data_IF_112415595585
#
_entry.id   IF_112415595585
#
_cell.length_a   1.000
_cell.length_b   1.000
_cell.length_c   1.000
_cell.angle_alpha   90.00
_cell.angle_beta   90.00
_cell.angle_gamma   90.00
#
_symmetry.space_group_name_H-M   'P 1'
#
loop_
_entity.id
_entity.type
_entity.pdbx_description
1 polymer ?
#
# COMPACT_ATOMS: atom_id res chain seq x y z
N UNK A 1 -14.03 12.80 10.97
CA UNK A 1 -15.46 13.22 10.71
C UNK A 1 -16.33 12.69 10.32
N UNK A 2 -17.97 12.44 10.28
CA UNK A 2 -18.63 11.79 10.15
C UNK A 2 -18.81 11.19 8.87
N UNK A 3 -18.37 9.65 8.01
CA UNK A 3 -18.53 9.70 6.49
C UNK A 3 -20.31 8.95 6.73
N UNK A 4 -20.85 9.17 5.57
CA UNK A 4 -22.21 9.12 5.42
C UNK A 4 -22.62 7.79 5.56
N UNK A 5 -23.33 7.41 6.89
CA UNK A 5 -23.66 6.01 7.33
C UNK A 5 -24.51 5.70 6.30
N UNK A 6 -25.24 6.14 5.18
CA UNK A 6 -26.20 5.34 4.66
C UNK A 6 -26.13 4.46 3.61
N UNK A 7 -24.87 4.12 3.21
CA UNK A 7 -24.36 2.99 2.66
C UNK A 7 -23.96 1.77 3.18
N UNK A 8 -23.49 2.17 4.60
CA UNK A 8 -23.15 1.12 5.04
C UNK A 8 -24.36 0.94 5.98
N UNK A 9 -25.25 1.18 6.04
CA UNK A 9 -26.67 0.79 6.58
C UNK A 9 -27.38 -0.44 5.72
N UNK A 10 -26.96 0.36 4.64
CA UNK A 10 -28.01 -0.79 3.11
C UNK A 10 -27.26 -2.01 3.71
N UNK A 11 -25.84 -1.87 3.75
CA UNK A 11 -24.93 -3.38 3.51
C UNK A 11 -24.96 -3.81 4.44
N UNK A 12 -24.95 -3.45 5.75
CA UNK A 12 -25.65 -3.80 7.17
C UNK A 12 -26.99 -4.90 6.99
N UNK A 13 -28.19 -3.94 6.61
CA UNK A 13 -29.03 -4.58 6.57
C UNK A 13 -29.32 -6.21 5.58
N UNK A 14 -28.98 -5.60 4.38
CA UNK A 14 -28.37 -6.62 3.67
C UNK A 14 -27.75 -7.99 3.76
N UNK A 15 -26.87 -7.31 5.05
CA UNK A 15 -26.01 -8.75 5.44
C UNK A 15 -26.83 -9.20 6.16
N UNK A 16 -27.73 -8.60 7.30
CA UNK A 16 -28.34 -9.45 8.27
C UNK A 16 -29.88 -10.11 7.98
N UNK A 17 -29.68 -9.93 6.72
CA UNK A 17 -30.99 -10.54 5.82
C UNK A 17 -30.06 -11.78 5.13
N UNK A 18 -28.95 -11.66 5.28
CA UNK A 18 -27.98 -12.84 4.40
C UNK A 18 -27.89 -13.79 5.60
N UNK A 19 -27.51 -13.37 7.12
CA UNK A 19 -27.01 -14.14 8.39
C UNK A 19 -28.14 -15.19 8.69
N UNK A 20 -29.07 -14.47 8.82
CA UNK A 20 -30.38 -15.10 9.21
C UNK A 20 -30.34 -16.66 8.11
N UNK A 21 -30.44 -16.76 6.93
CA UNK A 21 -30.17 -17.69 6.18
C UNK A 21 -29.17 -18.75 5.85
N UNK A 22 -27.84 -18.40 6.56
CA UNK A 22 -26.51 -19.04 6.43
C UNK A 22 -25.89 -19.10 7.51
N UNK A 23 -26.30 -19.26 8.70
CA UNK A 23 -25.47 -19.89 10.10
C UNK A 23 -25.98 -21.52 10.27
N UNK A 24 -26.57 -22.26 9.16
CA UNK A 24 -26.52 -23.33 9.33
C UNK A 24 -25.19 -24.70 8.63
N UNK A 25 -24.61 -23.77 7.74
CA UNK A 25 -23.53 -24.40 7.32
C UNK A 25 -22.15 -23.28 7.17
N UNK A 26 -20.89 -23.89 7.45
CA UNK A 26 -19.51 -23.37 6.72
C UNK A 26 -19.00 -22.13 6.73
N UNK A 27 -19.48 -21.15 8.09
CA UNK A 27 -18.34 -20.17 8.47
C UNK A 27 -17.14 -20.40 9.06
N UNK A 28 -16.27 -20.19 7.99
CA UNK A 28 -14.88 -19.94 8.65
C UNK A 28 -14.40 -19.24 9.34
N UNK A 29 -13.45 -19.03 10.28
CA UNK A 29 -12.71 -17.74 10.44
C UNK A 29 -11.09 -17.94 10.88
N UNK A 30 -10.63 -16.85 10.42
CA UNK A 30 -8.86 -16.94 10.71
C UNK A 30 -8.62 -15.66 11.02
N UNK A 31 -7.17 -15.34 11.37
CA UNK A 31 -6.84 -14.37 11.83
C UNK A 31 -5.49 -14.00 12.29
N UNK A 32 -5.32 -12.98 13.12
CA UNK A 32 -3.78 -13.26 13.55
C UNK A 32 -3.77 -12.36 15.02
N UNK A 33 -3.10 -12.26 15.90
CA UNK A 33 -2.90 -11.05 16.79
C UNK A 33 -1.37 -10.96 16.74
N UNK A 34 -0.77 -9.98 16.94
CA UNK A 34 0.33 -9.50 16.79
C UNK A 34 0.84 -7.77 17.83
N UNK A 35 1.97 -8.52 18.03
CA UNK A 35 2.68 -6.82 19.19
C UNK A 35 3.86 -6.60 18.36
N UNK A 36 4.18 -5.32 18.25
CA UNK A 36 5.57 -4.75 17.81
C UNK A 36 5.96 -3.70 18.37
N UNK A 37 7.35 -3.79 19.02
CA UNK A 37 8.23 -2.85 19.67
C UNK A 37 9.31 -2.43 18.75
N UNK A 38 9.45 -1.10 19.14
CA UNK A 38 10.80 -0.18 18.32
C UNK A 38 11.73 0.70 18.69
N UNK A 39 12.86 0.54 19.45
CA UNK A 39 13.47 1.37 20.18
C UNK A 39 14.74 2.15 19.49
N UNK A 40 14.88 3.38 19.35
CA UNK A 40 15.95 3.93 18.72
C UNK A 40 17.19 3.30 19.39
N UNK A 41 18.20 3.48 17.94
CA UNK A 41 19.66 3.09 18.50
C UNK A 41 20.55 4.24 18.66
N UNK A 42 19.97 5.58 18.18
CA UNK A 42 20.74 6.52 18.36
C UNK A 42 20.22 7.45 19.51
N UNK A 43 20.87 8.40 20.33
CA UNK A 43 20.01 9.18 21.30
C UNK A 43 18.65 8.85 22.44
N UNK A 44 18.98 8.94 23.23
CA UNK A 44 17.76 8.48 24.79
C UNK A 44 17.36 7.12 24.74
N UNK A 45 17.02 6.87 23.68
CA UNK A 45 16.27 5.02 23.30
C UNK A 45 15.17 5.31 23.68
N UNK A 46 14.18 6.22 22.94
CA UNK A 46 13.06 6.09 22.96
C UNK A 46 12.94 5.16 22.33
N UNK A 47 10.79 5.15 22.73
CA UNK A 47 10.28 3.91 21.77
C UNK A 47 9.59 4.69 20.41
N UNK A 48 9.88 4.67 19.50
CA UNK A 48 9.38 5.11 18.15
C UNK A 48 8.24 4.00 17.40
N UNK A 49 7.41 2.67 18.17
CA UNK A 49 7.23 2.07 17.51
C UNK A 49 6.49 1.07 18.83
N UNK A 50 5.17 1.13 19.05
CA UNK A 50 4.58 0.29 20.07
C UNK A 50 3.26 0.41 19.56
N UNK A 51 2.84 -0.92 19.37
CA UNK A 51 1.36 -1.22 18.39
C UNK A 51 1.15 -2.83 18.58
N UNK A 52 -0.09 -2.93 19.21
CA UNK A 52 -0.69 -4.17 18.95
C UNK A 52 -1.65 -4.27 18.21
N UNK A 53 -1.80 -5.52 17.34
CA UNK A 53 -2.89 -5.24 16.52
C UNK A 53 -3.77 -6.68 16.53
N UNK A 54 -5.11 -6.92 16.29
CA UNK A 54 -5.78 -8.08 15.72
C UNK A 54 -6.61 -7.80 14.53
N UNK A 55 -6.33 -8.76 13.60
CA UNK A 55 -7.44 -9.25 12.40
C UNK A 55 -8.48 -10.76 12.79
N UNK A 56 -9.72 -10.41 12.59
CA UNK A 56 -10.53 -11.26 12.49
C UNK A 56 -10.91 -10.78 11.02
N UNK A 57 -11.11 -12.33 9.98
CA UNK A 57 -11.52 -12.54 9.42
C UNK A 57 -12.74 -13.60 9.25
N UNK A 58 -13.41 -13.58 8.48
CA UNK A 58 -14.70 -14.26 8.57
C UNK A 58 -14.85 -14.48 6.68
N UNK A 59 -15.57 -15.45 6.35
CA UNK A 59 -15.44 -15.94 5.33
C UNK A 59 -16.70 -17.17 5.30
N UNK A 60 -17.58 -16.77 4.18
CA UNK A 60 -19.04 -18.27 3.65
C UNK A 60 -18.85 -17.94 2.32
N UNK A 61 -19.16 -19.22 1.99
CA UNK A 61 -19.11 -19.91 0.57
C UNK A 61 -20.14 -20.39 0.31
N UNK A 62 -20.89 -20.01 -0.37
CA UNK A 62 -22.24 -21.14 -1.46
C UNK A 62 -21.84 -20.97 -2.92
N UNK A 63 -22.76 -21.76 -3.78
CA UNK A 63 -22.35 -22.22 -5.02
C UNK A 63 -21.46 -21.71 -6.07
N UNK A 64 -22.84 -19.81 -5.79
CA UNK A 64 -22.04 -18.58 -6.65
C UNK A 64 -22.22 -17.58 -5.55
N UNK A 65 -21.95 -17.47 -4.44
CA UNK A 65 -22.21 -16.20 -3.71
C UNK A 65 -20.75 -17.16 -2.53
N UNK A 66 -19.56 -15.51 -2.61
CA UNK A 66 -18.98 -15.59 -1.47
C UNK A 66 -18.89 -14.69 -0.62
N UNK A 67 -19.09 -14.55 0.99
CA UNK A 67 -19.20 -13.28 1.41
C UNK A 67 -17.59 -13.21 2.46
N UNK A 68 -17.10 -12.34 2.26
CA UNK A 68 -16.14 -11.43 3.01
C UNK A 68 -15.78 -10.65 3.79
N UNK A 69 -15.56 -10.48 5.77
CA UNK A 69 -15.52 -9.48 6.63
C UNK A 69 -13.98 -9.56 7.25
N UNK A 70 -13.46 -8.95 7.20
CA UNK A 70 -12.23 -8.36 8.10
C UNK A 70 -12.44 -7.31 8.98
N UNK A 71 -12.34 -7.53 10.38
CA UNK A 71 -12.39 -6.71 11.51
C UNK A 71 -10.50 -6.49 11.77
N UNK A 72 -10.49 -5.47 11.50
CA UNK A 72 -8.91 -4.65 12.42
C UNK A 72 -9.16 -4.04 13.72
N UNK A 73 -8.15 -4.57 14.94
CA UNK A 73 -7.99 -3.53 16.03
C UNK A 73 -6.45 -3.28 15.92
N UNK A 74 -6.15 -1.74 16.55
CA UNK A 74 -4.69 -1.55 16.51
C UNK A 74 -5.14 -0.50 17.65
N UNK A 75 -4.28 -0.40 18.18
CA UNK A 75 -3.84 0.41 19.42
C UNK A 75 -1.80 0.56 19.40
N UNK A 76 -2.20 1.58 19.41
CA UNK A 76 -0.95 2.25 19.53
C UNK A 76 -0.14 2.58 20.70
N UNK A 77 0.83 2.77 21.16
CA UNK A 77 1.21 3.47 22.54
C UNK A 77 2.17 4.58 22.33
N UNK A 78 2.85 4.89 21.61
CA UNK A 78 3.76 6.64 20.89
C UNK A 78 3.04 7.30 21.44
N UNK A 79 1.31 7.44 20.13
CA UNK A 79 0.56 8.75 20.47
C UNK A 79 -0.16 9.00 22.03
N UNK A 80 -0.03 10.27 22.78
CA UNK A 80 -0.52 9.92 23.35
C UNK A 80 -1.91 10.11 23.71
N UNK A 81 -2.79 8.91 24.57
CA UNK A 81 -4.21 9.06 24.78
C UNK A 81 -5.08 8.59 23.58
N UNK A 82 -4.12 7.19 22.84
CA UNK A 82 -4.21 6.61 21.58
C UNK A 82 -5.35 5.85 22.44
N UNK A 83 -6.85 5.53 21.95
CA UNK A 83 -7.38 4.49 22.12
C UNK A 83 -7.61 3.11 21.49
N UNK A 84 -8.26 1.72 21.59
CA UNK A 84 -7.96 0.92 20.79
C UNK A 84 -9.16 0.79 19.70
N UNK A 85 -8.39 1.33 18.49
CA UNK A 85 -9.45 1.78 17.72
C UNK A 85 -9.96 0.10 16.94
N UNK A 86 -10.95 0.12 16.26
CA UNK A 86 -11.63 -1.23 15.96
C UNK A 86 -12.35 -0.19 14.44
N UNK A 87 -11.86 -1.21 13.36
CA UNK A 87 -12.41 -0.79 12.19
C UNK A 87 -13.13 -2.23 11.41
N UNK A 88 -13.79 -1.92 10.17
CA UNK A 88 -14.17 -2.99 9.45
C UNK A 88 -12.83 -2.50 8.44
N UNK A 89 -12.20 -3.70 8.19
CA UNK A 89 -10.87 -3.37 7.08
C UNK A 89 -11.83 -3.87 5.72
N UNK A 90 -12.23 -4.60 5.53
CA UNK A 90 -12.81 -5.01 4.30
C UNK A 90 -13.98 -5.64 4.66
N UNK A 91 -15.12 -5.55 3.88
CA UNK A 91 -16.36 -6.45 3.85
C UNK A 91 -17.00 -5.96 2.33
N UNK A 92 -17.27 -7.48 2.19
CA UNK A 92 -17.66 -7.69 0.53
C UNK A 92 -18.44 -8.65 0.09
N UNK A 93 -19.44 -9.01 -1.06
CA UNK A 93 -19.97 -9.97 -1.46
C UNK A 93 -19.34 -9.93 -2.88
N UNK A 94 -19.43 -11.21 -3.14
CA UNK A 94 -18.94 -12.06 -4.53
C UNK A 94 -19.68 -12.55 -5.19
N UNK A 95 -20.67 -12.24 -6.44
CA UNK A 95 -21.02 -12.87 -7.27
C UNK A 95 -20.42 -13.83 -8.64
N UNK A 96 -20.32 -15.34 -8.43
CA UNK A 96 -19.71 -15.68 -9.39
C UNK A 96 -20.73 -16.47 -10.16
N UNK A 97 -20.28 -16.75 -11.75
CA UNK A 97 -20.52 -17.12 -12.67
C UNK A 97 -19.81 -17.85 -13.75
N UNK A 98 -20.00 -18.83 -14.64
CA UNK A 98 -19.02 -19.44 -15.38
C UNK A 98 -17.99 -18.75 -16.38
N UNK A 99 -18.30 -17.04 -16.89
CA UNK A 99 -17.77 -16.29 -17.26
C UNK A 99 -17.50 -14.81 -17.11
N UNK A 100 -18.02 -14.61 -15.32
CA UNK A 100 -17.79 -13.18 -15.15
C UNK A 100 -18.53 -13.88 -13.56
N UNK A 101 -17.93 -12.40 -13.11
CA UNK A 101 -18.17 -12.08 -11.47
C UNK A 101 -18.43 -10.52 -11.44
N UNK A 102 -19.11 -10.36 -9.81
CA UNK A 102 -19.30 -8.94 -9.57
C UNK A 102 -18.93 -9.55 -7.83
N UNK A 103 -17.88 -8.09 -7.98
CA UNK A 103 -17.78 -8.23 -6.26
C UNK A 103 -17.88 -6.45 -5.86
N UNK A 104 -19.66 -7.08 -4.93
CA UNK A 104 -19.21 -5.32 -3.91
C UNK A 104 -18.66 -5.18 -2.43
N UNK A 105 -18.38 -4.24 -2.24
CA UNK A 105 -18.56 -3.49 -0.99
C UNK A 105 -16.64 -3.26 -0.72
N UNK A 106 -16.78 -3.04 0.40
CA UNK A 106 -15.25 -2.59 0.83
C UNK A 106 -14.12 -2.97 0.78
N UNK A 107 -13.39 -3.20 0.08
CA UNK A 107 -12.32 -3.82 -0.48
C UNK A 107 -11.43 -3.24 -1.22
N UNK A 108 -9.70 -4.50 -0.98
CA UNK A 108 -8.19 -3.88 -1.42
C UNK A 108 -8.18 -4.55 -2.93
N UNK A 109 -7.18 -3.43 -3.68
CA UNK A 109 -6.67 -4.41 -5.19
C UNK A 109 -5.49 -3.90 -4.75
N UNK A 110 -4.76 -4.93 -5.70
CA UNK A 110 -3.38 -5.03 -5.73
C UNK A 110 -3.19 -5.65 -7.32
N UNK A 111 -2.78 -4.52 -8.04
CA UNK A 111 -2.51 -4.48 -9.33
C UNK A 111 -1.21 -4.52 -9.37
N UNK A 112 -0.37 -3.84 -8.93
CA UNK A 112 1.36 -4.40 -8.92
C UNK A 112 1.81 -6.00 -8.73
N UNK A 113 2.56 -5.91 -9.64
CA UNK A 113 3.71 -7.07 -8.97
C UNK A 113 5.20 -7.02 -8.40
N UNK A 114 5.21 -5.65 -8.27
CA UNK A 114 6.68 -5.05 -7.76
C UNK A 114 6.73 -5.21 -5.91
N UNK A 115 7.41 -6.08 -5.06
CA UNK A 115 7.70 -5.54 -4.02
C UNK A 115 8.04 -4.14 -3.46
N UNK A 116 6.82 -4.12 -2.67
CA UNK A 116 8.00 -3.11 -1.70
C UNK A 116 7.73 -1.59 -2.51
N UNK A 117 7.29 -1.46 -3.44
CA UNK A 117 7.28 -0.06 -4.39
C UNK A 117 5.81 -0.22 -5.09
N UNK A 118 4.84 0.90 -5.60
CA UNK A 118 3.67 1.12 -6.23
C UNK A 118 4.01 1.47 -7.55
N UNK A 119 3.96 1.24 -8.94
CA UNK A 119 4.01 1.43 -9.97
C UNK A 119 2.26 1.35 -10.60
N UNK A 120 2.02 0.11 -10.75
CA UNK A 120 0.53 0.12 -11.30
C UNK A 120 -0.56 -0.03 -10.27
N UNK A 121 -0.27 -0.52 -8.92
CA UNK A 121 -0.97 -0.57 -8.08
C UNK A 121 -1.73 0.65 -7.44
N UNK A 122 -2.64 1.49 -7.75
CA UNK A 122 -3.20 2.47 -7.61
C UNK A 122 -4.36 3.15 -7.29
N UNK A 123 -5.39 1.76 -7.07
CA UNK A 123 -6.96 1.72 -7.24
C UNK A 123 -7.07 1.90 -5.14
N UNK A 124 -6.05 1.46 -4.23
CA UNK A 124 -6.53 1.40 -2.90
C UNK A 124 -5.51 2.49 -2.70
N UNK A 125 -5.18 3.74 -1.83
CA UNK A 125 -4.46 4.37 -0.99
C UNK A 125 -3.50 3.97 -0.04
N UNK A 126 -2.98 4.44 0.31
CA UNK A 126 -1.97 3.70 1.47
C UNK A 126 -1.98 4.19 2.74
N UNK A 127 -1.60 3.57 3.48
CA UNK A 127 -1.33 4.15 5.30
C UNK A 127 0.20 4.00 5.45
N UNK A 128 1.02 5.63 5.30
CA UNK A 128 2.33 5.64 5.40
C UNK A 128 2.24 6.50 7.37
N UNK A 129 1.50 6.08 7.76
CA UNK A 129 1.90 6.71 9.47
C UNK A 129 2.86 6.16 9.94
N UNK A 130 3.82 5.04 9.29
CA UNK A 130 4.87 4.61 9.94
C UNK A 130 5.78 4.31 8.92
N UNK A 131 5.78 5.44 7.86
CA UNK A 131 6.42 5.71 6.59
C UNK A 131 6.62 3.86 5.99
N UNK A 132 8.10 3.49 5.68
CA UNK A 132 8.28 2.39 4.84
C UNK A 132 8.66 1.00 6.21
N UNK A 133 8.17 1.21 7.56
CA UNK A 133 8.81 -0.31 8.46
C UNK A 133 7.48 -1.18 8.54
N UNK A 134 6.54 -0.11 7.93
CA UNK A 134 5.19 -1.27 7.96
C UNK A 134 5.77 -2.41 6.78
N UNK A 135 4.96 -3.56 7.15
CA UNK A 135 4.98 -4.44 5.98
C UNK A 135 4.17 -4.14 4.67
N UNK A 136 5.16 -4.18 3.25
CA UNK A 136 3.97 -3.46 2.09
C UNK A 136 2.90 -3.82 1.70
N UNK A 137 2.25 -5.05 2.17
CA UNK A 137 0.94 -5.56 1.79
C UNK A 137 -0.17 -5.33 2.81
N UNK A 138 0.08 -4.54 3.95
CA UNK A 138 -0.10 -4.12 5.12
C UNK A 138 -0.70 -2.93 5.21
N UNK A 139 -0.23 -1.95 4.35
CA UNK A 139 -0.59 -0.33 4.26
C UNK A 139 -1.84 0.26 3.24
N UNK A 140 -2.36 -0.41 2.74
CA UNK A 140 -3.34 -1.11 1.70
C UNK A 140 -4.66 -0.43 2.50
N UNK A 141 -5.05 0.71 2.40
CA UNK A 141 -6.38 0.77 2.57
C UNK A 141 -7.49 0.65 1.38
N UNK A 142 -8.70 -0.30 1.94
CA UNK A 142 -9.62 -0.66 1.26
C UNK A 142 -10.54 0.32 0.97
N UNK A 143 -11.10 0.40 -0.01
CA UNK A 143 -12.21 1.43 -0.64
C UNK A 143 -13.03 0.39 -0.80
N UNK A 144 -14.29 1.44 -0.83
CA UNK A 144 -15.56 1.26 -1.38
C UNK A 144 -15.86 1.24 -2.82
N UNK A 145 -16.43 -0.18 -2.77
CA UNK A 145 -16.08 -0.31 -4.40
C UNK A 145 -17.15 -1.46 -5.34
N UNK A 146 -17.44 -0.91 -6.68
CA UNK A 146 -18.11 -2.44 -7.43
C UNK A 146 -16.92 -2.89 -8.27
N UNK A 147 -16.58 -3.69 -8.49
CA UNK A 147 -16.25 -4.54 -9.67
C UNK A 147 -16.88 -5.36 -10.33
N UNK A 148 -16.34 -5.21 -11.68
CA UNK A 148 -17.50 -6.64 -12.28
C UNK A 148 -16.30 -7.28 -13.11
N UNK A 149 -16.06 -8.02 -13.09
CA UNK A 149 -14.62 -9.12 -14.16
C UNK A 149 -15.55 -10.02 -15.21
N UNK A 150 -15.06 -9.87 -16.49
CA UNK A 150 -15.09 -10.67 -17.58
C UNK A 150 -14.38 -11.80 -17.78
N UNK A 151 -14.51 -13.00 -18.02
CA UNK A 151 -13.18 -14.09 -18.28
C UNK A 151 -13.42 -14.64 -19.50
N UNK A 152 -12.41 -14.46 -20.35
CA UNK A 152 -11.99 -14.65 -21.56
C UNK A 152 -11.20 -16.34 -21.63
N UNK A 153 -10.35 -17.26 -22.85
CA UNK A 153 -10.00 -18.03 -22.55
C UNK A 153 -8.53 -17.70 -22.46
N UNK A 154 -8.28 -16.82 -22.80
CA UNK A 154 -6.57 -16.23 -22.54
C UNK A 154 -6.61 -14.67 -22.25
N UNK A 155 -7.47 -14.43 -21.35
CA UNK A 155 -7.70 -13.26 -20.50
C UNK A 155 -8.85 -12.34 -19.74
N UNK A 156 -8.77 -11.70 -18.87
CA UNK A 156 -9.74 -11.39 -18.00
C UNK A 156 -9.39 -9.49 -18.26
N UNK A 157 -11.00 -9.22 -18.48
CA UNK A 157 -11.43 -7.98 -18.26
C UNK A 157 -12.27 -7.22 -16.89
N UNK A 158 -11.52 -6.47 -16.51
CA UNK A 158 -11.91 -6.11 -14.96
C UNK A 158 -12.38 -4.85 -15.32
N UNK A 159 -13.25 -4.50 -14.36
CA UNK A 159 -13.83 -2.76 -14.30
C UNK A 159 -14.25 -2.55 -13.34
N UNK A 160 -13.81 -1.25 -12.50
CA UNK A 160 -13.70 -1.21 -11.41
C UNK A 160 -14.46 0.05 -11.38
N UNK A 161 -15.28 0.38 -10.45
CA UNK A 161 -16.30 1.74 -9.87
C UNK A 161 -16.25 1.95 -8.74
N UNK A 162 -15.35 2.84 -8.37
CA UNK A 162 -15.59 3.71 -6.74
C UNK A 162 -16.02 4.90 -6.84
N UNK A 163 -17.19 4.72 -5.84
CA UNK A 163 -18.03 6.03 -5.96
C UNK A 163 -17.64 7.45 -5.22
N UNK A 164 -16.66 7.08 -4.19
CA UNK A 164 -16.34 7.85 -3.37
C UNK A 164 -14.35 7.83 -2.88
N UNK A 165 -13.58 8.87 -2.94
CA UNK A 165 -12.30 9.32 -3.03
C UNK A 165 -12.31 8.44 -0.86
N UNK A 166 -10.98 7.83 -1.56
CA UNK A 166 -10.53 7.93 0.34
C UNK A 166 -9.29 8.40 0.12
N UNK A 167 -8.59 8.68 1.14
CA UNK A 167 -8.14 9.77 1.65
C UNK A 167 -6.29 8.74 2.23
N UNK A 168 -5.58 9.04 1.62
CA UNK A 168 -4.44 8.14 2.33
C UNK A 168 -4.11 8.65 3.42
N UNK A 169 -2.85 8.02 4.08
CA UNK A 169 -3.17 8.40 5.53
C UNK A 169 -1.34 8.48 5.68
N UNK A 170 -1.29 9.82 5.93
CA UNK A 170 0.39 10.40 6.47
C UNK A 170 0.29 10.71 7.71
N UNK A 171 1.71 10.71 8.49
CA UNK A 171 2.20 10.77 9.78
C UNK A 171 1.51 12.38 9.96
N UNK A 172 0.27 12.70 10.95
CA UNK A 172 0.19 13.70 10.61
C UNK A 172 -0.05 14.76 12.12
N UNK A 173 0.78 14.46 12.73
CA UNK A 173 0.76 15.05 14.77
C UNK A 173 2.90 15.39 14.67
N UNK A 174 3.07 16.10 15.17
CA UNK A 174 4.48 16.24 15.35
C UNK A 174 5.03 15.44 16.49
N UNK A 175 3.79 14.36 17.67
CA UNK A 175 4.60 13.58 18.73
C UNK A 175 4.06 12.16 17.69
N UNK A 176 4.19 12.08 16.20
CA UNK A 176 4.65 10.91 15.37
C UNK A 176 5.85 10.99 15.47
N UNK A 177 6.56 9.98 15.41
CA UNK A 177 8.10 9.50 15.27
C UNK A 177 8.46 9.79 13.97
N UNK A 178 7.39 9.60 12.37
CA UNK A 178 7.73 9.75 11.91
C UNK A 178 6.99 11.21 10.64
N UNK A 179 6.56 11.85 11.53
CA UNK A 179 6.54 12.95 11.09
C UNK A 179 7.58 14.09 10.78
N UNK A 180 7.36 14.76 9.75
CA UNK A 180 8.58 15.59 9.11
C UNK A 180 8.07 17.06 9.01
N UNK A 181 8.66 17.74 9.92
CA UNK A 181 8.39 19.14 10.10
C UNK A 181 8.79 19.74 8.46
N UNK A 182 7.62 20.37 7.86
CA UNK A 182 8.07 21.47 6.71
C UNK A 182 8.50 22.69 7.07
N UNK A 183 8.55 23.13 7.99
CA UNK A 183 8.82 24.65 8.28
C UNK A 183 7.85 25.77 7.47
N UNK A 184 6.84 25.25 7.46
CA UNK A 184 5.78 26.09 7.07
C UNK A 184 4.53 25.99 7.72
N UNK A 185 3.41 26.92 7.22
CA UNK A 185 2.21 26.94 7.50
C UNK A 185 1.40 26.15 7.16
N UNK A 186 0.77 24.66 7.46
CA UNK A 186 -0.23 23.79 6.70
C UNK A 186 -1.75 23.89 7.31
N UNK A 187 -2.78 24.27 6.57
CA UNK A 187 -4.05 23.93 6.69
C UNK A 187 -4.52 22.46 6.48
N UNK A 188 -5.35 21.88 7.41
CA UNK A 188 -6.16 20.78 6.75
C UNK A 188 -6.53 20.87 5.30
N UNK A 189 -6.30 19.22 4.66
CA UNK A 189 -6.47 18.89 3.35
C UNK A 189 -7.38 19.50 3.41
N UNK A 190 -8.02 20.11 1.94
CA UNK A 190 -9.20 20.27 1.06
C UNK A 190 -10.25 19.06 1.66
N UNK A 191 -11.37 18.53 1.78
CA UNK A 191 -12.29 17.04 1.81
C UNK A 191 -12.80 17.42 0.14
N UNK A 192 -12.60 15.75 -0.26
CA UNK A 192 -13.63 15.82 -1.83
C UNK A 192 -15.11 15.47 -0.83
N UNK A 193 -15.38 16.28 -1.71
CA UNK A 193 -17.09 15.44 -1.64
C UNK A 193 -17.64 14.68 -1.89
N UNK A 194 -18.30 14.06 -1.16
CA UNK A 194 -19.20 12.44 -1.37
C UNK A 194 -19.84 12.93 -2.63
N UNK A 195 -19.62 13.22 -3.77
CA UNK A 195 -20.79 13.14 -4.66
C UNK A 195 -20.18 11.90 -6.11
N UNK A 196 -21.35 11.89 -6.30
CA UNK A 196 -21.04 10.12 -7.85
C UNK A 196 -20.36 11.37 -8.91
N UNK A 197 -19.85 12.75 -9.19
CA UNK A 197 -19.22 13.32 -10.03
C UNK A 197 -17.64 12.97 -9.53
N UNK A 198 -17.65 12.70 -8.38
CA UNK A 198 -15.77 12.76 -7.48
C UNK A 198 -15.57 11.34 -7.38
N UNK A 199 -16.83 10.28 -8.26
CA UNK A 199 -15.98 9.18 -8.33
C UNK A 199 -15.23 8.65 -9.14
N UNK A 200 -14.37 7.36 -9.09
CA UNK A 200 -13.31 7.11 -9.69
C UNK A 200 -13.72 5.59 -10.90
N UNK A 201 -13.23 5.41 -11.60
CA UNK A 201 -13.53 4.32 -12.76
C UNK A 201 -12.12 4.09 -13.43
N UNK A 202 -11.93 3.00 -13.02
CA UNK A 202 -10.75 1.67 -13.72
C UNK A 202 -10.87 0.60 -14.65
N UNK A 203 -9.94 0.18 -15.37
CA UNK A 203 -10.49 -1.12 -16.21
C UNK A 203 -9.15 -1.39 -16.36
N UNK A 204 -8.57 -2.76 -16.45
CA UNK A 204 -7.58 -3.68 -16.52
C UNK A 204 -8.16 -5.04 -17.37
N UNK A 205 -6.91 -4.99 -18.39
CA UNK A 205 -7.21 -6.38 -19.29
C UNK A 205 -5.88 -7.13 -19.42
N UNK A 206 -6.00 -8.01 -18.46
CA UNK A 206 -5.00 -9.19 -18.00
C UNK A 206 -4.97 -10.29 -19.16
N UNK A 207 -3.41 -11.04 -19.65
CA UNK A 207 -3.42 -11.48 -20.45
C UNK A 207 -2.70 -12.76 -19.77
N UNK A 208 -2.93 -14.48 -19.66
CA UNK A 208 -2.29 -15.82 -19.28
C UNK A 208 -1.66 -16.19 -20.32
N UNK A 209 -0.66 -16.15 -21.30
CA UNK A 209 0.05 -17.31 -22.09
C UNK A 209 0.96 -17.92 -21.28
N UNK A 210 1.46 -18.80 -21.93
CA UNK A 210 1.85 -20.12 -21.76
C UNK A 210 3.58 -19.41 -21.35
N UNK A 211 3.93 -18.98 -20.22
CA UNK A 211 5.26 -18.61 -19.59
C UNK A 211 5.26 -17.03 -20.04
N UNK A 212 4.13 -16.09 -19.59
CA UNK A 212 4.47 -14.96 -19.98
C UNK A 212 2.79 -14.38 -19.49
N UNK A 213 2.75 -13.53 -18.28
CA UNK A 213 1.49 -12.97 -17.67
C UNK A 213 2.31 -11.17 -17.76
N UNK A 214 0.90 -10.53 -18.80
CA UNK A 214 1.06 -9.12 -18.91
C UNK A 214 -0.32 -8.63 -18.66
N UNK A 215 -0.74 -7.01 -18.59
CA UNK A 215 -1.90 -6.21 -18.48
C UNK A 215 -1.57 -5.01 -18.44
N UNK A 216 -2.69 -4.52 -19.22
CA UNK A 216 -2.85 -2.75 -19.71
C UNK A 216 -3.73 -2.38 -18.70
N UNK A 217 -3.65 -1.07 -18.00
CA UNK A 217 -4.72 -0.89 -17.02
C UNK A 217 -4.82 0.76 -17.59
N UNK A 218 -5.68 1.52 -17.02
CA UNK A 218 -6.27 2.87 -17.21
C UNK A 218 -7.16 3.14 -15.94
N UNK A 219 -7.03 4.17 -16.04
CA UNK A 219 -8.01 4.75 -15.03
C UNK A 219 -8.12 6.47 -14.73
N UNK A 220 -9.33 6.92 -14.16
CA UNK A 220 -9.52 7.85 -14.21
C UNK A 220 -9.70 8.32 -12.45
N UNK A 221 -8.79 8.91 -11.76
CA UNK A 221 -8.95 8.39 -10.42
C UNK A 221 -8.29 10.16 -9.43
N UNK A 222 -8.79 9.99 -8.17
CA UNK A 222 -7.63 11.74 -7.74
C UNK A 222 -6.29 11.07 -7.26
N UNK A 223 -5.55 11.65 -7.34
CA UNK A 223 -3.84 11.38 -7.02
C UNK A 223 -4.25 11.35 -5.40
N UNK A 224 -3.51 10.42 -4.85
CA UNK A 224 -3.28 10.05 -3.46
C UNK A 224 -2.12 11.52 -2.81
N UNK A 225 -1.59 11.94 -4.12
CA UNK A 225 -0.55 12.81 -3.03
C UNK A 225 -1.11 13.76 -3.36
N UNK A 226 -1.56 15.05 -2.26
CA UNK A 226 -2.14 15.99 -2.31
C UNK A 226 -0.96 17.01 -2.74
N UNK A 227 -1.31 18.22 -3.36
CA UNK A 227 -0.83 18.90 -3.82
C UNK A 227 -0.94 20.65 -2.77
N UNK A 228 0.51 21.48 -2.48
CA UNK A 228 0.47 22.39 -1.09
C UNK A 228 -0.15 23.52 -1.88
N UNK A 229 -1.42 24.40 -1.98
CA UNK A 229 -1.74 25.22 -2.68
C UNK A 229 -1.63 26.29 -1.56
N UNK A 230 -0.98 27.93 -2.08
CA UNK A 230 -0.74 28.53 -1.38
C UNK A 230 -1.63 29.77 -1.28
N UNK A 231 -1.94 30.04 0.02
CA UNK A 231 -3.12 31.25 0.08
C UNK A 231 -2.72 32.28 1.40
N UNK A 232 -1.94 33.31 0.77
CA UNK A 232 -1.06 34.46 1.42
C UNK A 232 -0.03 33.44 1.88
N UNK A 233 -0.02 33.30 3.56
CA UNK A 233 1.00 32.50 3.91
C UNK A 233 0.43 31.51 4.68
N UNK A 234 -0.08 30.55 4.17
CA UNK A 234 -0.74 29.27 4.09
C UNK A 234 -0.51 28.69 3.48
N UNK A 235 0.06 27.40 3.77
CA UNK A 235 -0.83 25.48 2.13
C UNK A 235 -1.70 25.47 2.93
N UNK A 236 -2.48 24.85 2.21
CA UNK A 236 -3.56 23.89 2.01
C UNK A 236 -3.39 22.93 1.16
N UNK A 237 -3.28 21.87 1.15
CA UNK A 237 -3.30 20.39 0.55
C UNK A 237 -4.48 20.39 0.08
N UNK A 238 -4.25 19.96 -1.48
CA UNK A 238 -5.92 19.65 -2.63
C UNK A 238 -5.01 18.47 -3.09
N UNK A 239 -6.45 17.95 -3.72
CA UNK A 239 -6.22 16.68 -4.20
C UNK A 239 -6.91 17.01 -5.78
N UNK A 240 -5.65 16.33 -6.70
CA UNK A 240 -6.34 16.53 -8.19
C UNK A 240 -6.46 15.60 -8.83
N UNK A 241 -7.56 15.25 -9.85
CA UNK A 241 -8.11 14.59 -11.05
C UNK A 241 -6.88 14.31 -11.73
N UNK A 242 -6.47 13.04 -11.94
CA UNK A 242 -4.93 12.68 -12.85
C UNK A 242 -5.88 11.52 -14.13
N UNK A 243 -5.20 11.11 -15.28
CA UNK A 243 -5.40 9.54 -15.88
C UNK A 243 -4.23 9.21 -15.62
N UNK A 244 -4.05 7.99 -15.38
CA UNK A 244 -3.54 6.68 -15.14
C UNK A 244 -3.70 5.74 -16.61
N UNK A 245 -2.48 5.42 -16.97
CA UNK A 245 -1.98 4.52 -17.78
C UNK A 245 -0.70 3.05 -17.40
N UNK A 246 -1.55 2.00 -17.42
CA UNK A 246 -0.39 1.29 -16.91
C UNK A 246 -0.14 0.39 -17.40
N UNK A 247 1.24 -0.46 -17.90
CA UNK A 247 1.42 -1.70 -18.46
C UNK A 247 2.58 -2.64 -17.14
N UNK A 248 1.97 -4.13 -17.04
CA UNK A 248 2.86 -4.65 -15.93
C UNK A 248 2.99 -6.08 -16.55
N UNK A 249 4.28 -6.94 -16.77
CA UNK A 249 4.84 -8.08 -17.29
C UNK A 249 5.68 -8.88 -15.95
N UNK A 250 5.07 -10.20 -15.84
CA UNK A 250 5.80 -11.24 -15.77
C UNK A 250 5.79 -12.17 -16.08
N UNK A 251 7.58 -13.17 -16.16
CA UNK A 251 7.89 -13.86 -16.79
C UNK A 251 8.79 -14.80 -16.20
N UNK A 252 8.63 -15.79 -15.80
CA UNK A 252 9.74 -16.93 -15.51
C UNK A 252 10.36 -17.33 -16.51
N UNK A 253 11.97 -17.57 -15.90
CA UNK A 253 12.79 -18.06 -17.15
C UNK A 253 13.43 -19.12 -16.21
N UNK A 254 13.53 -20.36 -16.14
CA UNK A 254 14.06 -20.96 -15.18
C UNK A 254 14.62 -20.59 -13.81
N UNK A 255 15.31 -20.18 -12.72
CA UNK A 255 15.22 -20.12 -11.48
C UNK A 255 15.40 -18.56 -11.26
N UNK A 256 15.19 -17.94 -12.55
CA UNK A 256 14.62 -16.48 -12.27
C UNK A 256 13.08 -15.94 -12.77
N UNK A 257 12.74 -15.05 -12.31
CA UNK A 257 11.22 -14.48 -12.52
C UNK A 257 11.43 -12.86 -12.65
N UNK A 258 11.20 -12.71 -14.09
CA UNK A 258 11.57 -10.56 -14.57
C UNK A 258 10.14 -10.47 -14.64
N UNK A 259 10.20 -9.07 -13.81
CA UNK A 259 9.12 -8.69 -13.63
C UNK A 259 9.64 -6.92 -13.99
N UNK A 260 8.50 -6.33 -14.91
CA UNK A 260 8.69 -5.44 -15.45
C UNK A 260 7.20 -4.73 -15.38
N UNK A 261 7.19 -3.10 -14.92
CA UNK A 261 5.98 -2.45 -14.27
C UNK A 261 6.46 -0.74 -15.48
N UNK A 262 5.61 -0.34 -16.11
CA UNK A 262 5.36 1.54 -16.26
C UNK A 262 3.85 1.72 -16.10
N UNK A 263 3.99 3.20 -15.68
CA UNK A 263 2.63 3.61 -15.35
C UNK A 263 3.08 5.35 -16.25
N UNK A 264 2.17 5.37 -16.81
CA UNK A 264 2.22 7.09 -17.12
C UNK A 264 0.60 7.92 -17.24
N UNK A 265 1.45 9.20 -16.31
CA UNK A 265 0.31 9.71 -14.90
C UNK A 265 0.26 11.22 -15.76
N UNK A 266 -1.00 11.51 -16.42
CA UNK A 266 -1.04 12.53 -17.01
C UNK A 266 -2.54 13.33 -15.82
N UNK A 267 -1.99 14.60 -16.11
CA UNK A 267 -2.41 15.99 -15.22
C UNK A 267 -1.81 15.91 -14.04
N UNK A 268 -0.29 15.69 -13.53
CA UNK A 268 -0.29 15.70 -11.82
C UNK A 268 0.04 17.17 -11.89
N UNK A 269 -0.50 17.47 -10.98
CA UNK A 269 0.27 18.74 -9.89
C UNK A 269 1.59 18.52 -9.23
N UNK A 270 2.32 19.09 -9.64
CA UNK A 270 3.65 19.00 -8.71
C UNK A 270 3.42 20.37 -7.94
N UNK A 271 4.21 20.46 -6.42
CA UNK A 271 4.49 21.88 -5.64
C UNK A 271 5.93 22.21 -6.58
N UNK A 272 5.96 23.35 -6.79
CA UNK A 272 6.35 24.29 -7.38
C UNK A 272 6.74 25.72 -6.64
N UNK A 273 8.41 25.52 -6.46
CA UNK A 273 9.25 26.66 -5.87
C UNK A 273 7.98 28.15 -5.25
N UNK A 274 8.42 29.02 -4.30
CA UNK A 274 7.59 29.80 -3.40
C UNK A 274 6.67 30.70 -4.44
N UNK A 275 7.42 30.92 -5.60
CA UNK A 275 6.63 32.31 -6.45
C UNK A 275 5.77 31.59 -7.51
N UNK A 276 6.07 30.25 -7.91
CA UNK A 276 5.07 29.39 -9.08
C UNK A 276 3.45 28.97 -8.59
N UNK A 277 3.55 28.28 -7.67
CA UNK A 277 2.10 27.81 -7.01
C UNK A 277 2.19 26.46 -7.60
N UNK A 278 1.99 26.12 -8.32
CA UNK A 278 1.68 24.58 -8.70
C UNK A 278 2.14 24.66 -10.47
N UNK A 279 2.70 23.18 -11.15
CA UNK A 279 3.45 22.79 -12.45
C UNK A 279 2.01 21.65 -12.33
N UNK A 280 1.27 21.89 -13.55
CA UNK A 280 0.61 20.20 -14.04
C UNK A 280 1.79 19.79 -14.98
N UNK A 281 2.37 18.30 -14.70
CA UNK A 281 2.92 17.76 -15.81
C UNK A 281 3.00 16.48 -15.65
N UNK A 282 3.16 16.37 -17.25
CA UNK A 282 2.97 14.41 -17.17
C UNK A 282 4.38 13.81 -16.75
N UNK A 283 4.29 12.37 -16.10
CA UNK A 283 5.29 11.99 -15.83
C UNK A 283 5.13 10.19 -16.32
N UNK A 284 6.49 9.50 -15.91
CA UNK A 284 6.41 8.42 -16.47
C UNK A 284 7.06 7.53 -14.67
N UNK A 285 6.62 6.55 -14.31
CA UNK A 285 7.04 5.98 -13.47
C UNK A 285 7.20 4.30 -14.17
N UNK A 286 8.20 3.89 -13.68
CA UNK A 286 8.99 2.26 -14.36
C UNK A 286 9.33 1.81 -12.72
N UNK A 287 9.64 0.34 -13.28
CA UNK A 287 10.45 -0.92 -12.33
C UNK A 287 10.49 -2.06 -12.97
N UNK A 288 11.99 -2.19 -13.28
CA UNK A 288 12.42 -3.39 -13.37
C UNK A 288 13.08 -4.35 -12.78
N UNK A 289 12.57 -5.40 -12.52
CA UNK A 289 12.63 -6.62 -11.80
C UNK A 289 13.51 -7.69 -11.87
N UNK A 290 13.75 -8.19 -11.12
CA UNK A 290 14.30 -9.58 -11.48
C UNK A 290 14.36 -10.22 -9.75
N UNK A 291 13.70 -11.45 -9.95
CA UNK A 291 13.88 -12.63 -8.53
C UNK A 291 14.49 -13.32 -9.54
N UNK A 292 15.62 -13.90 -8.33
CA UNK A 292 16.41 -15.29 -8.59
C UNK A 292 16.25 -16.08 -7.12
N UNK A 293 16.28 -17.38 -7.48
CA UNK A 293 16.16 -18.66 -6.97
C UNK A 293 17.22 -20.00 -6.76
N UNK A 294 18.69 -19.12 -6.54
CA UNK A 294 19.50 -20.37 -6.75
C UNK A 294 19.39 -21.27 -6.26
N UNK A 295 18.81 -22.03 -5.03
CA UNK A 295 18.37 -23.11 -4.30
C UNK A 295 19.29 -22.69 -3.25
N UNK A 296 19.33 -23.99 -2.40
CA UNK A 296 19.63 -24.04 -1.11
C UNK A 296 18.79 -22.69 -0.11
N UNK A 297 17.90 -23.01 -0.52
CA UNK A 297 16.69 -21.74 0.42
C UNK A 297 17.15 -20.43 0.48
N UNK A 298 17.57 -20.23 -1.07
CA UNK A 298 18.26 -18.31 -1.27
C UNK A 298 16.92 -18.11 -1.90
N UNK A 299 16.78 -16.47 -1.50
CA UNK A 299 15.98 -15.70 -2.63
C UNK A 299 17.02 -14.60 -2.94
N UNK A 300 16.91 -14.25 -3.42
CA UNK A 300 17.36 -12.58 -4.12
C UNK A 300 16.70 -12.07 -4.82
N UNK A 301 16.03 -10.54 -4.99
CA UNK A 301 15.22 -9.59 -6.04
C UNK A 301 15.57 -8.97 -5.46
N UNK A 302 15.72 -8.09 -6.91
CA UNK A 302 16.33 -6.95 -6.74
C UNK A 302 15.52 -6.07 -8.30
N UNK A 303 15.15 -4.74 -7.80
CA UNK A 303 14.17 -4.52 -8.79
C UNK A 303 15.17 -2.62 -8.73
N UNK A 304 14.77 -1.97 -9.57
CA UNK A 304 15.46 -0.67 -10.48
C UNK A 304 13.87 0.35 -10.49
N UNK A 305 13.60 1.22 -9.80
CA UNK A 305 12.55 2.11 -10.50
C UNK A 305 13.31 3.33 -10.88
N UNK A 306 12.42 4.24 -11.91
CA UNK A 306 13.17 5.40 -12.43
C UNK A 306 11.32 6.25 -12.33
N UNK A 307 11.09 7.06 -11.49
CA UNK A 307 10.23 8.08 -11.95
C UNK A 307 11.06 9.44 -12.96
N UNK A 308 10.35 9.69 -14.18
CA UNK A 308 10.49 11.13 -14.63
C UNK A 308 9.75 11.79 -15.03
N UNK A 309 9.68 12.81 -15.08
CA UNK A 309 8.59 13.82 -14.98
C UNK A 309 8.84 14.99 -16.54
N UNK A 310 7.98 14.84 -17.50
CA UNK A 310 7.91 15.52 -18.54
C UNK A 310 8.02 16.84 -18.67
N UNK A 311 8.79 18.08 -19.66
CA UNK A 311 8.55 18.99 -19.77
C UNK A 311 8.50 19.91 -18.30
N UNK A 312 10.26 18.95 -17.45
CA UNK A 312 10.17 19.60 -16.15
C UNK A 312 11.00 21.07 -16.42
N UNK A 313 10.70 21.76 -15.21
CA UNK A 313 11.12 23.13 -14.97
C UNK A 313 11.72 22.90 -13.77
N UNK A 314 13.00 23.41 -13.54
CA UNK A 314 13.83 23.71 -12.16
C UNK A 314 13.47 24.21 -10.76
N UNK A 315 11.99 24.78 -10.87
CA UNK A 315 10.79 25.31 -9.90
C UNK A 315 10.47 24.10 -9.26
N UNK A 316 10.12 22.83 -10.04
CA UNK A 316 9.65 21.88 -9.20
C UNK A 316 10.10 21.56 -8.24
N UNK A 317 9.88 21.01 -6.72
CA UNK A 317 10.78 20.57 -5.75
C UNK A 317 10.96 19.29 -5.64
N UNK A 318 10.49 18.82 -6.72
CA UNK A 318 10.82 16.92 -7.15
C UNK A 318 12.10 16.98 -8.23
N UNK A 319 13.00 15.91 -8.31
CA UNK A 319 13.87 16.02 -8.84
C UNK A 319 13.41 15.32 -10.55
N UNK A 320 13.74 16.12 -11.75
CA UNK A 320 13.33 15.57 -13.19
C UNK A 320 13.48 14.24 -13.14
N UNK A 321 14.53 13.29 -12.37
CA UNK A 321 14.17 11.87 -12.23
C UNK A 321 14.89 11.39 -11.16
N UNK A 322 14.01 10.75 -10.51
CA UNK A 322 14.17 9.86 -9.00
C UNK A 322 14.48 8.09 -9.26
N UNK A 323 15.96 7.69 -8.81
CA UNK A 323 15.78 6.48 -9.23
C UNK A 323 16.26 5.56 -7.93
N UNK A 324 15.39 4.67 -7.62
CA UNK A 324 15.45 3.74 -6.88
C UNK A 324 16.37 2.05 -6.94
N UNK A 325 17.08 2.28 -6.41
CA UNK A 325 17.36 0.27 -6.42
C UNK A 325 16.89 -0.02 -5.04
N UNK A 326 16.29 -0.63 -5.42
CA UNK A 326 15.98 -2.19 -4.12
C UNK A 326 16.50 -3.47 -4.30
N UNK A 327 17.08 -3.55 -3.18
CA UNK A 327 17.57 -5.25 -3.03
C UNK A 327 17.01 -6.10 -1.67
N UNK A 328 16.44 -6.84 -2.01
CA UNK A 328 16.21 -8.10 -1.01
C UNK A 328 16.82 -9.71 -1.20
N UNK A 329 17.75 -9.68 -0.30
CA UNK A 329 18.20 -10.96 -0.03
C UNK A 329 18.10 -12.01 1.25
N UNK A 330 17.31 -13.17 1.25
CA UNK A 330 17.07 -13.81 2.09
C UNK A 330 17.18 -15.24 2.42
N UNK A 331 18.03 -15.77 3.41
CA UNK A 331 17.76 -17.26 3.42
C UNK A 331 17.05 -17.65 4.78
N UNK A 332 16.97 -19.13 3.76
CA UNK A 332 15.88 -19.95 5.29
C UNK A 332 16.88 -20.71 5.45
N UNK A 333 17.05 -21.48 7.17
CA UNK A 333 17.72 -22.06 7.92
C UNK A 333 16.99 -23.63 8.39
N UNK A 334 17.38 -24.08 8.96
CA UNK A 334 16.70 -25.18 10.35
C UNK A 334 15.25 -25.95 9.61
N UNK A 335 15.20 -25.84 8.32
CA UNK A 335 14.24 -26.38 7.74
C UNK A 335 13.16 -25.25 7.60
N UNK A 336 13.53 -24.54 7.20
CA UNK A 336 13.11 -23.19 6.81
C UNK A 336 12.01 -22.48 8.35
N UNK A 337 12.25 -22.79 9.08
CA UNK A 337 12.22 -22.61 10.69
C UNK A 337 12.35 -20.91 11.00
N UNK A 338 13.63 -20.74 10.07
CA UNK A 338 14.47 -19.15 10.92
C UNK A 338 15.09 -18.77 9.31
N UNK A 339 14.15 -17.59 8.98
CA UNK A 339 14.76 -16.57 7.86
C UNK A 339 15.15 -15.61 8.12
N UNK A 340 16.61 -15.78 7.47
CA UNK A 340 17.84 -13.96 8.17
C UNK A 340 17.20 -13.30 6.19
N UNK A 341 16.78 -12.16 6.71
CA UNK A 341 16.64 -11.31 5.46
C UNK A 341 17.29 -9.93 5.60
N UNK A 342 17.57 -9.35 4.36
CA UNK A 342 18.19 -7.88 4.24
C UNK A 342 17.39 -7.60 2.86
N UNK A 343 16.99 -6.39 3.07
CA UNK A 343 16.02 -5.48 2.44
C UNK A 343 16.99 -3.71 2.54
N UNK A 344 17.34 -3.55 1.19
CA UNK A 344 18.36 -2.37 1.06
C UNK A 344 16.99 -1.64 0.01
N UNK A 345 17.13 -0.39 0.53
CA UNK A 345 16.19 0.90 -0.49
C UNK A 345 17.54 1.89 -0.61
N UNK A 346 17.74 1.94 -1.89
CA UNK A 346 19.08 3.40 -1.99
C UNK A 346 18.65 4.06 -2.89
N UNK A 347 18.73 5.36 -3.20
CA UNK A 347 17.93 6.13 -3.89
C UNK A 347 19.41 6.98 -4.27
N UNK A 348 19.29 7.09 -6.04
CA UNK A 348 21.01 7.05 -6.29
C UNK A 348 20.88 8.77 -6.50
N UNK A 349 20.24 10.01 -6.31
CA UNK A 349 20.32 10.62 -6.61
C UNK A 349 20.49 11.50 -5.82
N UNK A 350 19.95 11.43 -4.53
CA UNK A 350 20.11 11.88 -3.42
C UNK A 350 21.44 11.00 -2.36
N UNK A 351 21.60 9.69 -2.94
CA UNK A 351 22.62 9.23 -2.41
C UNK A 351 22.02 8.96 -0.70
N UNK A 352 20.90 8.47 -0.86
CA UNK A 352 20.27 7.88 0.68
C UNK A 352 19.81 6.77 0.63
N UNK A 353 19.25 6.31 1.80
CA UNK A 353 18.83 4.98 1.64
C UNK A 353 17.88 4.66 3.41
N UNK A 354 17.53 3.33 3.01
CA UNK A 354 16.80 2.45 4.11
C UNK A 354 17.23 0.91 3.79
N UNK A 355 17.98 0.77 5.18
CA UNK A 355 18.50 -0.37 5.37
C UNK A 355 18.11 -1.50 6.23
N UNK A 356 17.10 -2.70 6.02
CA UNK A 356 16.43 -3.34 7.36
C UNK A 356 17.22 -5.08 7.38
N UNK A 357 17.69 -5.29 8.19
CA UNK A 357 18.23 -6.65 8.41
C UNK A 357 17.06 -7.32 9.47
N UNK A 358 16.05 -8.23 9.25
CA UNK A 358 15.41 -9.03 9.68
C UNK A 358 15.74 -10.28 9.93
N UNK A 359 15.12 -11.04 11.37
CA UNK A 359 15.16 -12.50 11.70
C UNK A 359 13.64 -12.97 11.91
N UNK A 360 13.25 -13.73 10.79
CA UNK A 360 11.98 -14.42 11.63
C UNK A 360 11.97 -15.77 11.94
N UNK A 361 11.43 -15.70 13.22
CA UNK A 361 11.81 -17.05 13.85
C UNK A 361 10.40 -18.08 14.29
N UNK A 362 10.02 -19.17 13.43
CA UNK A 362 8.86 -19.76 13.27
C UNK A 362 9.18 -20.61 14.61
N UNK A 363 8.15 -20.59 15.36
CA UNK A 363 8.47 -21.42 16.97
C UNK A 363 7.55 -22.26 16.54
N UNK A 364 6.44 -22.71 15.31
CA UNK A 364 5.04 -23.32 15.15
C UNK A 364 4.66 -22.64 13.76
N UNK A 365 3.70 -23.65 13.23
CA UNK A 365 2.77 -22.64 11.68
C UNK A 365 2.24 -21.67 12.65
N UNK A 366 1.82 -21.48 13.91
CA UNK A 366 0.71 -20.34 14.17
C UNK A 366 1.91 -19.17 15.07
N UNK A 367 3.11 -19.26 15.48
CA UNK A 367 3.74 -18.66 16.20
C UNK A 367 5.34 -18.10 15.67
N UNK A 368 5.01 -16.42 15.01
CA UNK A 368 6.39 -16.48 14.63
C UNK A 368 6.70 -15.18 15.73
N UNK A 369 8.48 -15.73 15.83
CA UNK A 369 9.21 -14.05 16.65
C UNK A 369 10.04 -13.65 15.75
N UNK A 370 9.65 -12.16 15.40
CA UNK A 370 10.47 -11.45 14.55
C UNK A 370 11.26 -10.42 15.38
N UNK A 371 12.75 -10.33 14.81
CA UNK A 371 13.56 -9.01 15.10
C UNK A 371 14.24 -8.81 13.86
N UNK A 372 14.42 -7.20 14.30
CA UNK A 372 15.26 -6.39 13.22
C UNK A 372 15.88 -5.01 13.80
N UNK A 373 16.87 -4.73 12.68
CA UNK A 373 17.28 -3.66 12.99
C UNK A 373 17.27 -2.87 11.38
N UNK A 374 16.59 -1.61 11.50
CA UNK A 374 16.32 -0.31 10.69
C UNK A 374 17.41 0.35 10.43
N UNK A 375 18.04 0.95 9.71
CA UNK A 375 19.04 1.91 9.42
C UNK A 375 18.70 2.58 8.38
N UNK A 376 18.51 3.97 8.20
CA UNK A 376 18.53 5.26 7.51
C UNK A 376 19.84 5.56 7.66
N UNK A 377 20.32 6.25 6.10
CA UNK A 377 21.59 6.85 5.65
C UNK A 377 21.00 7.51 4.83
N UNK A 378 22.09 8.61 4.67
CA UNK A 378 22.00 9.96 3.92
C UNK A 378 22.11 11.42 4.14
N UNK A 379 22.79 12.47 3.72
CA UNK A 379 23.02 13.34 3.63
C UNK A 379 21.48 14.49 3.63
N UNK A 380 20.69 14.26 2.15
CA UNK A 380 19.95 14.78 1.97
C UNK A 380 19.14 13.92 1.26
N UNK A 381 17.69 14.15 1.19
CA UNK A 381 16.68 13.06 0.76
C UNK A 381 15.48 12.41 1.62
N UNK A 382 14.45 11.98 1.03
CA UNK A 382 13.27 11.37 1.65
C UNK A 382 14.39 10.62 2.86
N UNK A 383 14.59 9.41 2.83
CA UNK A 383 15.31 9.07 3.45
C UNK A 383 16.23 9.27 4.61
N UNK A 384 16.75 10.28 4.30
CA UNK A 384 18.33 11.16 5.06
C UNK A 384 16.95 11.87 6.23
N UNK A 385 15.60 12.00 6.14
CA UNK A 385 15.01 12.77 6.75
C UNK A 385 14.56 11.74 8.64
N UNK A 386 15.67 10.47 8.21
CA UNK A 386 14.35 9.89 9.24
C UNK A 386 15.80 9.10 9.31
N UNK A 387 17.41 9.86 9.68
CA UNK A 387 18.37 9.19 10.30
C UNK A 387 18.50 9.06 11.44
N UNK A 388 17.47 9.63 11.91
CA UNK A 388 17.43 9.83 13.67
C UNK A 388 16.42 8.65 14.24
N UNK A 389 16.21 7.92 13.10
CA UNK A 389 14.86 7.26 13.59
C UNK A 389 15.56 5.16 13.48
N UNK A 390 17.20 5.75 13.05
CA UNK A 390 17.78 3.96 13.45
C UNK A 390 17.17 3.42 14.80
N UNK A 391 16.83 2.30 14.42
CA UNK A 391 16.11 1.13 15.42
C UNK A 391 16.05 -0.21 15.71
N UNK A 392 16.08 -0.19 16.57
CA UNK A 392 15.94 -2.29 16.86
C UNK A 392 14.28 -2.25 17.44
N UNK A 393 14.37 -3.29 16.64
CA UNK A 393 12.59 -3.94 16.67
C UNK A 393 12.29 -5.30 17.00
N UNK A 394 11.03 -5.77 17.67
CA UNK A 394 10.77 -7.23 17.77
C UNK A 394 9.57 -7.23 17.64
N UNK A 395 8.83 -7.86 17.24
CA UNK A 395 7.58 -8.22 16.89
C UNK A 395 7.40 -9.82 17.33
N UNK A 396 6.11 -10.33 17.66
CA UNK A 396 5.77 -11.50 18.17
C UNK A 396 4.02 -11.23 17.01
N UNK A 397 4.14 -12.40 16.34
CA UNK A 397 3.06 -12.63 15.48
C UNK A 397 2.03 -14.35 15.92
N UNK A 398 1.26 -14.35 16.34
CA UNK A 398 0.32 -15.21 16.55
C UNK A 398 -0.82 -15.52 15.58
N UNK A 399 -0.96 -16.34 14.58
CA UNK A 399 -1.88 -16.75 13.49
C UNK A 399 -2.69 -17.90 13.95
N UNK A 400 -4.37 -17.83 13.52
CA UNK A 400 -5.08 -18.56 14.14
C UNK A 400 -6.36 -19.28 13.27
#
# INVERSE_FOLDING_TARGET
MRKPLVFSLLIIVFLIFAVNNVLAQGLQFDGFLESYYSIKLKDDHDFIGERSRFRLNLRNSSDNMYMFASLNGVSNGIIEDDELEVEIHEAYLEYTQPLWDVKIGRQIYSWGKADGVRITDVLSPCDYSEFITRDFDEIRIPVDSVKYRYLFPMADLELVWIPTFTEPVYPGDEDNPWYVEKGIKVNSAEEVENELGNSELAARLSFYLNGIDFSFSTAYLWDDEATYHKTGATFTPEYHRLRFYGLDLSKPVNDFVIRFESAYYQGKYFSADNNCGLLERDYVHSLAGLDWYPGNNWTVTTQLTNKYIFDYEDEIEEDESQTILILNLSKKFYRETLELANMVYYETDERDGFNRISLDYAVNDNLHFLTGIDYFFGDEGEFANYDDNDSLWVKVKYDF
#
